data_IF_336766171453
#
_entry.id   IF_336766171453
#
_cell.length_a   1.000
_cell.length_b   1.000
_cell.length_c   1.000
_cell.angle_alpha   90.00
_cell.angle_beta   90.00
_cell.angle_gamma   90.00
#
_symmetry.space_group_name_H-M   'P 1'
#
loop_
_entity.id
_entity.type
_entity.pdbx_description
1 polymer ?
#
# COMPACT_ATOMS: atom_id res chain seq x y z
N UNK A 1 8.78 14.27 -13.44
CA UNK A 1 7.38 14.59 -12.78
C UNK A 1 7.31 13.30 -11.73
N UNK A 2 7.49 13.27 -10.48
CA UNK A 2 7.70 12.01 -9.79
C UNK A 2 5.92 11.72 -9.02
N UNK A 3 5.36 10.76 -9.65
CA UNK A 3 4.44 10.68 -8.38
C UNK A 3 4.52 8.62 -7.65
N UNK A 4 4.29 8.99 -6.68
CA UNK A 4 4.56 8.02 -5.41
C UNK A 4 2.81 7.66 -4.93
N UNK A 5 2.55 6.38 -5.27
CA UNK A 5 1.27 5.56 -4.54
C UNK A 5 -0.26 6.44 -5.38
N UNK A 6 -0.89 7.36 -4.43
CA UNK A 6 -2.03 7.90 -5.16
C UNK A 6 -1.20 9.32 -6.17
N UNK A 7 -0.54 10.00 -6.04
CA UNK A 7 0.94 10.26 -7.28
C UNK A 7 1.05 9.57 -7.90
N UNK A 8 0.41 8.60 -8.21
CA UNK A 8 0.84 7.69 -9.72
C UNK A 8 -0.38 7.96 -10.93
N UNK A 9 -1.29 8.18 -9.80
CA UNK A 9 -2.68 8.01 -10.73
C UNK A 9 -2.52 9.76 -11.26
N UNK A 10 -2.14 10.73 -10.28
CA UNK A 10 -2.24 11.94 -10.55
C UNK A 10 -1.38 12.08 -11.80
N UNK A 11 -0.14 11.25 -12.02
CA UNK A 11 0.80 11.95 -12.89
C UNK A 11 0.46 11.48 -13.90
N UNK A 12 0.09 9.70 -13.86
CA UNK A 12 -0.86 9.20 -15.04
C UNK A 12 -1.45 9.89 -16.00
N UNK A 13 -3.07 10.74 -15.18
CA UNK A 13 -4.04 11.31 -15.79
C UNK A 13 -3.51 12.75 -16.49
N UNK A 14 -2.84 13.20 -15.47
CA UNK A 14 -1.94 14.55 -16.57
C UNK A 14 -0.95 13.74 -17.89
N UNK A 15 -0.57 12.77 -17.43
CA UNK A 15 0.25 12.46 -19.12
C UNK A 15 -0.73 12.21 -20.02
N UNK A 16 -1.71 11.67 -19.65
CA UNK A 16 -2.72 11.21 -20.94
C UNK A 16 -3.37 12.46 -21.63
N UNK A 17 -3.89 13.62 -20.31
CA UNK A 17 -4.21 14.78 -20.88
C UNK A 17 -3.53 15.89 -21.51
N UNK A 18 -2.00 15.77 -21.45
CA UNK A 18 -1.34 16.81 -21.80
C UNK A 18 0.44 16.25 -21.97
N UNK A 19 0.00 15.25 -22.88
CA UNK A 19 1.24 14.22 -23.18
C UNK A 19 2.41 15.36 -23.46
N UNK A 20 1.94 16.90 -24.39
CA UNK A 20 3.25 17.38 -25.06
C UNK A 20 3.68 18.37 -23.80
N UNK A 21 3.07 18.35 -22.89
CA UNK A 21 3.48 18.95 -21.29
C UNK A 21 4.65 18.06 -20.08
N UNK A 22 4.68 16.62 -20.53
CA UNK A 22 5.91 15.85 -20.18
C UNK A 22 6.98 15.48 -20.55
N UNK A 23 7.83 15.79 -20.20
CA UNK A 23 9.22 14.99 -20.83
C UNK A 23 9.57 13.75 -20.43
N UNK A 24 10.00 13.67 -18.94
CA UNK A 24 10.24 12.49 -18.26
C UNK A 24 9.35 12.19 -16.89
N UNK A 25 8.72 11.25 -16.71
CA UNK A 25 7.83 10.88 -15.35
C UNK A 25 7.78 9.36 -14.95
N UNK A 26 8.13 9.17 -13.47
CA UNK A 26 8.29 8.24 -12.95
C UNK A 26 6.99 7.89 -12.14
N UNK A 27 6.53 6.59 -11.80
CA UNK A 27 5.40 6.10 -11.29
C UNK A 27 6.02 5.08 -10.07
N UNK A 28 6.22 5.59 -9.23
CA UNK A 28 6.61 4.90 -7.78
C UNK A 28 5.41 4.13 -7.25
N UNK A 29 5.53 2.82 -6.78
CA UNK A 29 4.68 2.41 -6.30
C UNK A 29 2.63 2.53 -6.69
N UNK A 30 3.02 1.49 -7.67
CA UNK A 30 1.71 2.30 -8.79
C UNK A 30 0.40 1.81 -8.14
N UNK A 31 -0.52 2.90 -8.18
CA UNK A 31 -2.23 2.56 -8.50
C UNK A 31 -2.28 2.38 -9.69
N UNK A 32 -2.88 1.32 -10.00
CA UNK A 32 -2.93 0.60 -11.37
C UNK A 32 -4.18 0.48 -11.28
N UNK A 33 -4.42 -0.34 -12.61
CA UNK A 33 -6.44 -0.31 -13.16
C UNK A 33 -6.02 -1.67 -12.57
N UNK A 34 -7.88 -2.31 -12.36
CA UNK A 34 -8.25 -3.43 -12.75
C UNK A 34 -7.74 -4.36 -13.48
N UNK A 35 -8.38 -5.61 -13.39
CA UNK A 35 -7.63 -6.30 -14.50
C UNK A 35 -8.88 -6.02 -15.99
N UNK A 36 -9.39 -5.51 -16.21
CA UNK A 36 -10.54 -4.48 -17.54
C UNK A 36 -9.51 -4.05 -17.66
N UNK A 37 -8.49 -3.16 -17.01
CA UNK A 37 -7.76 -1.50 -17.52
C UNK A 37 -8.30 -0.88 -17.04
N UNK A 38 -9.62 -0.56 -16.08
CA UNK A 38 -10.39 0.59 -15.67
C UNK A 38 -9.91 0.80 -13.81
N UNK A 39 -9.78 2.13 -13.72
CA UNK A 39 -9.44 2.37 -12.53
C UNK A 39 -10.57 1.73 -11.97
N UNK A 40 -10.43 1.19 -10.77
CA UNK A 40 -11.95 0.60 -9.82
C UNK A 40 -11.17 0.40 -8.73
N UNK A 41 -11.48 1.41 -7.66
CA UNK A 41 -11.14 1.69 -6.33
C UNK A 41 -11.90 0.81 -5.48
N UNK A 42 -12.62 0.34 -5.58
CA UNK A 42 -13.25 -0.88 -4.73
C UNK A 42 -12.24 -1.91 -4.43
N UNK A 43 -12.01 -2.37 -6.12
CA UNK A 43 -11.26 -3.63 -6.59
C UNK A 43 -9.79 -3.59 -5.98
N UNK A 44 -9.39 -1.99 -6.41
CA UNK A 44 -7.93 -1.98 -5.43
C UNK A 44 -7.76 -2.08 -4.31
N UNK A 45 -8.77 -1.83 -3.27
CA UNK A 45 -8.67 -1.77 -2.31
C UNK A 45 -8.40 -3.25 -1.46
N UNK A 46 -9.44 -4.17 -2.19
CA UNK A 46 -9.36 -5.53 -1.94
C UNK A 46 -8.12 -6.04 -2.10
N UNK A 47 -7.39 -6.25 -3.58
CA UNK A 47 -5.92 -6.45 -3.69
C UNK A 47 -4.98 -6.14 -2.73
N UNK A 48 -5.23 -4.48 -2.28
CA UNK A 48 -4.29 -3.65 -0.99
C UNK A 48 -4.99 -4.80 0.28
N UNK A 49 -6.02 -5.46 0.46
CA UNK A 49 -5.91 -5.69 1.88
C UNK A 49 -5.75 -7.24 1.97
N UNK A 50 -5.81 -7.61 0.49
CA UNK A 50 -4.79 -9.99 0.61
C UNK A 50 -3.65 -9.20 0.34
N UNK A 51 -2.80 -8.17 -0.31
CA UNK A 51 -1.07 -7.94 -0.17
C UNK A 51 -1.41 -7.74 1.40
N UNK A 52 -1.94 -6.82 1.94
CA UNK A 52 -1.58 -6.68 3.81
C UNK A 52 -1.78 -7.83 4.50
N UNK A 53 -2.83 -8.77 3.69
CA UNK A 53 -3.06 -9.80 4.67
C UNK A 53 -1.55 -10.80 4.58
N UNK A 54 -1.19 -11.06 3.42
CA UNK A 54 0.31 -11.48 2.95
C UNK A 54 1.55 -11.35 3.83
N UNK A 55 1.22 -9.70 3.44
CA UNK A 55 2.42 -8.60 4.50
C UNK A 55 2.70 -8.93 6.06
N UNK A 56 1.24 -9.12 6.61
CA UNK A 56 1.07 -9.61 8.03
C UNK A 56 1.35 -10.94 8.41
N UNK A 57 0.95 -11.44 7.47
CA UNK A 57 1.86 -13.50 7.77
C UNK A 57 3.98 -13.13 7.42
N UNK A 58 3.90 -12.41 6.59
CA UNK A 58 5.68 -12.11 6.62
C UNK A 58 6.08 -11.59 7.77
N UNK A 59 5.14 -10.76 8.43
CA UNK A 59 6.05 -9.44 9.49
C UNK A 59 6.25 -11.06 10.94
N UNK A 60 4.64 -11.64 10.75
CA UNK A 60 4.37 -12.64 11.82
C UNK A 60 5.57 -14.04 11.94
N UNK A 61 6.10 -14.06 10.61
CA UNK A 61 6.96 -15.44 10.37
C UNK A 61 8.65 -14.63 10.97
N UNK A 62 8.75 -13.31 10.60
CA UNK A 62 9.68 -12.13 11.03
C UNK A 62 9.30 -12.49 12.58
N UNK A 63 9.30 -11.99 12.86
CA UNK A 63 9.02 -11.92 14.54
C UNK A 63 9.45 -13.73 14.88
N UNK A 64 8.85 -14.65 14.64
CA UNK A 64 8.84 -15.81 15.06
C UNK A 64 10.64 -16.17 15.12
N UNK A 65 11.40 -15.74 13.65
CA UNK A 65 12.43 -15.86 13.44
C UNK A 65 13.74 -15.48 14.34
N UNK A 66 12.70 -14.22 15.33
CA UNK A 66 13.67 -12.95 16.48
C UNK A 66 13.16 -13.39 17.89
N UNK A 67 12.26 -14.55 17.91
CA UNK A 67 11.52 -14.73 19.31
C UNK A 67 12.25 -14.72 20.54
N UNK A 68 13.67 -14.46 20.85
CA UNK A 68 14.69 -14.17 21.73
C UNK A 68 14.62 -12.38 22.01
N UNK A 69 13.84 -11.85 20.68
CA UNK A 69 13.93 -10.14 21.59
C UNK A 69 12.71 -9.77 22.00
N UNK A 70 11.66 -10.53 20.35
CA UNK A 70 10.00 -10.06 21.05
C UNK A 70 9.76 -11.34 21.76
N UNK A 71 9.86 -12.27 22.32
CA UNK A 71 9.22 -13.27 23.30
C UNK A 71 7.70 -13.80 22.84
N UNK A 72 7.28 -13.30 21.64
CA UNK A 72 5.60 -13.51 20.97
C UNK A 72 5.46 -15.20 20.48
N UNK A 73 6.77 -15.74 20.16
CA UNK A 73 6.80 -17.65 20.00
C UNK A 73 7.82 -17.78 18.91
N UNK A 74 7.89 -19.09 18.89
CA UNK A 74 9.51 -19.08 18.02
C UNK A 74 8.74 -19.90 16.97
N UNK A 75 7.26 -20.02 16.52
CA UNK A 75 6.76 -20.03 15.35
C UNK A 75 5.70 -19.02 14.95
N UNK A 76 5.31 -19.14 13.78
CA UNK A 76 4.74 -18.06 13.45
C UNK A 76 2.89 -18.25 13.62
N UNK A 77 2.47 -19.91 14.28
CA UNK A 77 1.17 -20.11 15.26
C UNK A 77 1.10 -19.37 16.11
N UNK A 78 2.43 -19.17 17.24
CA UNK A 78 2.25 -18.89 18.45
C UNK A 78 2.58 -17.82 18.73
N UNK A 79 3.52 -16.85 17.20
CA UNK A 79 3.06 -15.26 17.65
C UNK A 79 1.68 -14.83 16.87
N UNK A 80 0.98 -15.56 15.83
CA UNK A 80 -0.42 -14.97 15.45
C UNK A 80 -1.17 -15.18 16.77
N UNK A 81 -1.35 -16.15 17.43
CA UNK A 81 -2.28 -16.38 19.06
C UNK A 81 -1.90 -15.53 19.71
N UNK A 82 -0.65 -15.10 19.58
CA UNK A 82 -0.47 -13.72 20.74
C UNK A 82 -0.54 -12.02 20.05
N UNK A 83 -0.21 -12.25 19.16
CA UNK A 83 -1.11 -11.05 18.26
C UNK A 83 -2.20 -10.49 18.39
N UNK A 84 -3.47 -11.71 18.42
CA UNK A 84 -4.24 -12.08 18.66
C UNK A 84 -5.21 -11.58 19.84
N UNK A 85 -4.28 -12.04 20.85
CA UNK A 85 -4.41 -11.44 22.30
C UNK A 85 -4.54 -10.25 22.49
N UNK A 86 -3.33 -9.85 21.79
CA UNK A 86 -3.10 -8.16 21.88
C UNK A 86 -4.01 -7.40 21.53
N UNK A 87 -4.59 -7.52 20.19
CA UNK A 87 -5.83 -7.13 19.70
C UNK A 87 -6.65 -6.99 20.67
N UNK A 88 -7.34 -7.75 21.58
CA UNK A 88 -8.07 -8.07 22.15
C UNK A 88 -7.97 -7.97 23.59
N UNK A 89 -6.53 -7.26 23.76
CA UNK A 89 -6.59 -6.28 25.67
C UNK A 89 -7.47 -5.44 25.64
N UNK A 90 -8.33 -5.26 27.06
CA UNK A 90 -8.47 -3.91 27.67
C UNK A 90 -8.49 -2.82 26.61
N UNK A 91 -9.36 -1.95 26.41
CA UNK A 91 -9.01 -0.89 25.98
C UNK A 91 -8.29 -0.28 27.24
N UNK A 92 -7.56 0.79 26.82
CA UNK A 92 -6.43 1.99 27.45
C UNK A 92 -6.36 3.09 27.11
N UNK A 93 -6.51 4.19 27.59
CA UNK A 93 -6.34 5.74 26.98
C UNK A 93 -7.18 5.21 25.80
N UNK A 94 -6.77 5.98 24.36
CA UNK A 94 -6.79 5.68 23.18
C UNK A 94 -6.62 4.83 22.53
N UNK A 95 -6.40 3.28 22.93
CA UNK A 95 -5.99 2.19 22.52
C UNK A 95 -7.07 1.26 22.35
N UNK A 96 -7.90 0.94 21.77
CA UNK A 96 -8.87 -0.35 21.36
C UNK A 96 -8.88 -0.92 20.36
N UNK A 97 -9.32 -1.65 19.42
CA UNK A 97 -8.81 -2.62 18.78
C UNK A 97 -9.15 -1.76 17.63
N UNK A 98 -9.81 -0.94 17.04
CA UNK A 98 -9.48 0.18 15.63
C UNK A 98 -8.13 0.59 15.79
N UNK A 99 -8.01 1.33 16.72
CA UNK A 99 -6.75 1.83 17.05
C UNK A 99 -4.91 0.94 16.88
N UNK A 100 -5.32 -0.39 17.64
CA UNK A 100 -4.34 -1.59 17.20
C UNK A 100 -4.92 -1.90 15.76
N UNK A 101 -5.31 -2.02 15.32
CA UNK A 101 -5.59 -2.54 13.35
C UNK A 101 -5.13 -1.07 12.68
N UNK A 102 -5.31 -0.04 13.24
CA UNK A 102 -4.55 1.58 12.50
C UNK A 102 -2.80 1.12 12.73
N UNK A 103 -2.39 0.84 13.43
CA UNK A 103 -0.98 0.57 13.77
C UNK A 103 -0.19 -0.64 13.07
N UNK A 104 -1.33 -1.34 13.50
CA UNK A 104 -0.63 -2.38 12.34
C UNK A 104 -0.77 -2.23 10.87
N UNK A 105 -1.58 -1.56 10.24
CA UNK A 105 -1.93 -0.82 9.05
C UNK A 105 -0.51 -0.06 8.49
N UNK A 106 -0.29 0.73 9.64
CA UNK A 106 0.46 1.57 9.28
C UNK A 106 2.08 1.13 9.25
N UNK A 107 1.79 -0.04 10.23
CA UNK A 107 3.23 -1.08 9.87
C UNK A 107 3.44 -1.95 9.40
N UNK A 108 2.51 -2.31 8.73
CA UNK A 108 2.82 -3.12 7.60
C UNK A 108 3.14 -2.18 5.86
N UNK A 109 2.89 -1.32 5.89
CA UNK A 109 3.30 -0.90 4.80
C UNK A 109 4.80 0.12 4.63
N UNK A 110 5.57 -0.75 5.77
CA UNK A 110 6.84 -0.13 5.79
C UNK A 110 7.44 -0.76 6.61
N UNK A 111 8.70 -1.73 6.79
CA UNK A 111 9.58 -2.97 7.22
C UNK A 111 10.31 -1.67 8.59
N UNK A 112 10.69 -1.00 8.80
CA UNK A 112 11.38 0.03 9.69
C UNK A 112 10.12 -0.20 10.99
N UNK A 113 8.89 -0.29 10.86
CA UNK A 113 8.08 -0.36 11.80
C UNK A 113 7.94 -1.80 12.30
N UNK A 114 7.88 -2.23 11.58
CA UNK A 114 7.87 -3.69 12.24
C UNK A 114 8.53 -4.30 13.84
N UNK A 115 9.64 -3.84 13.69
CA UNK A 115 10.35 -3.69 15.23
C UNK A 115 9.87 -2.94 16.06
N UNK A 116 9.59 -1.88 16.23
CA UNK A 116 8.94 -0.87 17.28
C UNK A 116 7.45 -1.71 17.76
N UNK A 117 6.82 -1.96 16.38
CA UNK A 117 5.50 -2.57 16.54
C UNK A 117 5.15 -3.92 17.79
N UNK A 118 6.61 -5.28 16.95
CA UNK A 118 6.44 -5.94 18.06
C UNK A 118 6.96 -5.81 19.56
N UNK A 119 8.49 -5.26 19.75
CA UNK A 119 8.68 -4.91 21.23
C UNK A 119 7.51 -4.04 21.54
N UNK A 120 6.59 -3.55 21.53
CA UNK A 120 5.40 -2.87 21.93
C UNK A 120 4.12 -4.26 22.18
N UNK A 121 3.82 -4.75 21.74
CA UNK A 121 2.91 -6.10 21.64
C UNK A 121 3.87 -6.72 22.71
N UNK A 122 5.41 -7.04 22.68
CA UNK A 122 5.47 -7.81 23.76
C UNK A 122 5.47 -7.55 24.95
N UNK A 123 5.91 -5.73 25.29
CA UNK A 123 5.90 -5.23 26.22
C UNK A 123 4.34 -5.25 26.81
N UNK A 124 3.32 -4.97 26.14
CA UNK A 124 1.72 -5.70 26.60
C UNK A 124 1.22 -6.47 27.16
N UNK A 125 2.15 -7.45 26.30
CA UNK A 125 1.72 -9.14 27.23
C UNK A 125 2.71 -9.69 27.93
N UNK A 126 3.61 -9.41 28.18
CA UNK A 126 5.01 -9.69 28.98
C UNK A 126 4.12 -8.77 30.25
N UNK A 127 4.70 -7.12 30.40
CA UNK A 127 4.73 -6.44 31.51
C UNK A 127 2.97 -5.60 32.00
N UNK A 128 2.24 -6.11 31.04
CA UNK A 128 1.03 -4.85 30.83
C UNK A 128 1.53 -3.44 30.48
N UNK A 129 2.56 -3.34 30.00
CA UNK A 129 2.57 -1.99 29.80
C UNK A 129 2.45 -1.41 28.05
N UNK A 130 1.15 -0.78 28.19
CA UNK A 130 -0.33 -0.67 27.22
C UNK A 130 0.80 0.83 26.57
N UNK A 131 1.27 1.58 27.26
CA UNK A 131 1.72 2.89 26.50
C UNK A 131 2.96 3.15 25.45
N UNK A 132 3.55 1.50 25.56
CA UNK A 132 4.20 1.80 24.74
C UNK A 132 3.47 0.96 23.28
N UNK A 133 2.56 0.52 23.30
CA UNK A 133 1.33 0.05 22.47
C UNK A 133 0.83 1.24 21.41
N UNK A 134 0.32 2.79 22.51
CA UNK A 134 -0.13 3.77 22.25
C UNK A 134 1.05 4.34 21.57
N UNK A 135 2.55 4.65 21.91
CA UNK A 135 3.50 5.14 20.66
C UNK A 135 3.87 4.57 19.89
N UNK A 136 3.07 3.61 19.19
CA UNK A 136 2.97 3.15 18.11
C UNK A 136 2.08 3.14 17.14
N UNK A 137 0.55 3.68 17.89
CA UNK A 137 -0.45 4.40 17.09
C UNK A 137 -0.37 5.22 16.53
N UNK A 138 -0.96 5.57 15.04
CA UNK A 138 -0.96 7.21 14.50
C UNK A 138 -1.47 7.50 15.24
N UNK A 139 -1.33 9.52 15.80
CA UNK A 139 -2.20 9.97 16.73
C UNK A 139 -3.22 10.65 15.66
N UNK A 140 -4.06 11.06 16.61
CA UNK A 140 -5.68 11.55 16.01
C UNK A 140 -5.69 13.42 15.73
N UNK A 141 -4.44 13.80 15.48
CA UNK A 141 -4.56 15.77 15.39
C UNK A 141 -5.29 15.90 13.97
N UNK A 142 -5.72 17.40 14.11
CA UNK A 142 -6.75 17.95 12.80
C UNK A 142 -6.12 17.61 11.38
N UNK A 143 -4.61 17.39 11.57
CA UNK A 143 -3.77 17.07 10.15
C UNK A 143 -4.02 15.97 9.52
N UNK A 144 -4.27 14.80 10.42
CA UNK A 144 -4.33 13.52 10.16
C UNK A 144 -6.04 13.13 9.69
N UNK A 145 -6.93 13.94 10.76
CA UNK A 145 -7.92 13.88 10.12
C UNK A 145 -8.43 14.68 8.91
N UNK A 146 -8.00 15.77 8.86
CA UNK A 146 -8.04 16.35 7.67
C UNK A 146 -7.40 15.27 6.28
N UNK A 147 -6.07 14.68 6.62
CA UNK A 147 -5.91 13.70 5.40
C UNK A 147 -6.75 12.75 5.23
N UNK A 148 -7.37 12.30 5.82
CA UNK A 148 -8.12 10.89 5.92
C UNK A 148 -9.49 11.28 5.42
N UNK A 149 -9.77 12.31 5.79
CA UNK A 149 -11.22 12.91 5.35
C UNK A 149 -11.47 13.46 3.62
N UNK A 150 -9.41 14.30 3.58
CA UNK A 150 -9.44 14.16 1.93
C UNK A 150 -9.29 13.06 1.13
N UNK A 151 -8.44 11.76 1.89
CA UNK A 151 -7.93 10.91 1.26
C UNK A 151 -9.84 10.68 0.49
N UNK A 152 -10.45 9.88 2.03
CA UNK A 152 -12.15 9.59 1.17
C UNK A 152 -12.66 10.15 0.22
N UNK A 153 -12.34 11.67 0.45
CA UNK A 153 -13.03 12.26 -0.50
C UNK A 153 -13.05 12.18 -1.92
N UNK A 154 -11.76 12.07 -2.18
CA UNK A 154 -10.84 12.57 -3.79
C UNK A 154 -10.94 10.97 -4.28
N UNK A 155 -10.55 9.69 -3.35
CA UNK A 155 -11.13 8.19 -3.50
C UNK A 155 -12.50 8.15 -4.37
N UNK A 156 -13.38 8.96 -3.59
CA UNK A 156 -14.94 8.81 -4.04
C UNK A 156 -14.84 10.16 -5.51
N UNK A 157 -14.60 10.80 -5.42
CA UNK A 157 -14.79 11.94 -6.62
C UNK A 157 -14.16 11.47 -8.06
N UNK A 158 -12.93 10.37 -7.44
CA UNK A 158 -12.27 9.61 -8.71
C UNK A 158 -12.81 8.82 -9.52
N UNK A 159 -13.94 8.14 -8.48
CA UNK A 159 -14.83 6.86 -8.83
C UNK A 159 -15.35 6.59 -9.95
N UNK A 160 -15.68 6.52 -11.16
CA UNK A 160 -16.18 6.62 -12.30
C UNK A 160 -18.17 5.66 -11.92
N UNK A 161 -17.81 4.64 -11.40
CA UNK A 161 -18.30 2.97 -11.14
C UNK A 161 -19.40 3.33 -10.03
N UNK A 162 -20.67 3.32 -9.76
CA UNK A 162 -21.24 3.21 -8.42
C UNK A 162 -21.23 1.99 -7.52
N UNK A 163 -20.74 2.10 -6.80
CA UNK A 163 -20.80 0.81 -5.92
C UNK A 163 -21.55 0.18 -5.04
N UNK A 164 -22.36 -0.86 -5.85
CA UNK A 164 -23.75 -1.53 -4.87
C UNK A 164 -22.91 -1.84 -3.46
N UNK A 165 -24.36 -1.71 -2.36
CA UNK A 165 -23.72 -2.27 -1.09
C UNK A 165 -23.57 -4.07 -1.39
N UNK A 166 -24.04 -5.03 -2.22
CA UNK A 166 -23.83 -6.41 -2.55
C UNK A 166 -22.67 -6.28 -2.62
N UNK A 167 -21.75 -5.28 -3.51
CA UNK A 167 -20.69 -6.10 -4.27
C UNK A 167 -19.59 -5.88 -2.41
N UNK A 168 -19.90 -4.71 -1.99
CA UNK A 168 -19.43 -4.40 -0.44
C UNK A 168 -19.18 -5.34 0.23
N UNK A 169 -20.39 -6.44 0.40
CA UNK A 169 -20.75 -7.64 0.90
C UNK A 169 -20.33 -8.37 0.73
N UNK A 170 -19.92 -8.91 -0.91
CA UNK A 170 -19.26 -9.50 -1.35
C UNK A 170 -17.82 -9.95 -1.25
N UNK A 171 -17.35 -8.77 -1.04
CA UNK A 171 -15.32 -7.89 -0.95
C UNK A 171 -15.27 -8.56 0.49
N UNK A 172 -16.29 -8.12 1.34
CA UNK A 172 -15.50 -8.14 2.61
C UNK A 172 -16.07 -10.09 3.23
N UNK A 173 -17.17 -10.38 2.74
CA UNK A 173 -16.89 -11.85 2.88
C UNK A 173 -15.88 -12.74 2.20
N UNK A 174 -15.46 -12.61 0.80
CA UNK A 174 -14.26 -12.78 0.42
C UNK A 174 -13.16 -12.55 1.14
N UNK A 175 -13.08 -11.51 1.63
CA UNK A 175 -11.13 -11.29 2.63
C UNK A 175 -11.51 -12.26 3.94
N UNK A 176 -12.81 -12.48 4.51
CA UNK A 176 -13.46 -13.52 5.84
C UNK A 176 -13.09 -14.55 5.76
N UNK A 177 -13.34 -15.08 4.15
CA UNK A 177 -13.01 -16.66 3.96
C UNK A 177 -11.27 -16.86 3.43
N UNK A 178 -10.71 -15.95 3.71
CA UNK A 178 -9.19 -15.58 3.15
C UNK A 178 -8.58 -15.43 4.59
N UNK A 179 -9.04 -14.96 5.64
CA UNK A 179 -8.83 -14.62 7.08
C UNK A 179 -9.85 -14.31 8.28
N UNK A 180 -10.31 -15.51 8.84
CA UNK A 180 -11.71 -14.72 10.03
C UNK A 180 -11.61 -13.38 10.85
N UNK A 181 -9.57 -12.64 10.53
CA UNK A 181 -9.89 -11.53 11.10
C UNK A 181 -8.99 -10.24 9.89
N UNK A 182 -10.00 -10.17 8.69
CA UNK A 182 -9.17 -9.89 7.50
C UNK A 182 -8.61 -8.01 7.99
N UNK A 183 -7.73 -8.03 7.13
CA UNK A 183 -7.40 -6.48 7.34
C UNK A 183 -8.20 -5.48 5.97
N UNK A 184 -9.23 -4.56 7.07
CA UNK A 184 -9.91 -4.24 6.60
C UNK A 184 -9.87 -2.46 6.65
N UNK A 185 -8.57 -2.30 7.20
CA UNK A 185 -8.05 -1.23 7.32
C UNK A 185 -7.39 -0.61 5.92
N UNK A 186 -7.94 0.50 5.37
CA UNK A 186 -7.95 0.59 4.27
C UNK A 186 -8.70 0.84 3.07
N UNK A 187 -9.46 -0.31 3.65
CA UNK A 187 -10.82 -0.26 2.21
C UNK A 187 -12.05 1.18 2.04
N UNK A 188 -11.54 2.35 1.35
CA UNK A 188 -11.82 3.62 2.23
C UNK A 188 -13.01 3.91 0.56
N UNK A 189 -12.55 3.36 -0.27
CA UNK A 189 -14.05 3.36 -1.26
C UNK A 189 -15.15 2.49 -1.01
N UNK A 190 -15.50 1.92 0.09
CA UNK A 190 -16.67 1.46 0.33
C UNK A 190 -17.57 2.84 1.13
N UNK A 191 -16.94 3.96 1.41
CA UNK A 191 -17.45 4.86 2.06
C UNK A 191 -18.33 5.74 0.55
N UNK A 192 -18.07 5.58 -0.78
CA UNK A 192 -18.00 6.09 -1.91
C UNK A 192 -19.70 5.29 -2.68
N UNK A 193 -20.52 4.17 -1.97
CA UNK A 193 -21.63 3.73 -2.13
C UNK A 193 -22.41 5.29 -1.58
N UNK A 194 -22.14 6.04 -0.56
CA UNK A 194 -23.10 6.83 0.17
C UNK A 194 -22.65 8.46 -0.74
N UNK A 195 -21.65 7.78 -1.91
CA UNK A 195 -21.51 9.54 -2.51
C UNK A 195 -22.40 10.31 -3.08
N UNK A 196 -22.87 11.78 -2.78
CA UNK A 196 -23.90 12.18 -3.15
C UNK A 196 -23.69 12.93 -4.52
N UNK A 197 -22.13 13.13 -4.82
CA UNK A 197 -22.30 14.30 -5.91
C UNK A 197 -21.79 13.44 -7.28
N UNK A 198 -21.93 13.76 -8.24
CA UNK A 198 -21.79 13.41 -9.83
C UNK A 198 -20.23 12.66 -10.03
N UNK A 199 -20.41 12.00 -10.53
CA UNK A 199 -19.26 10.85 -11.23
C UNK A 199 -18.77 11.46 -11.68
N UNK A 200 -17.35 11.88 -12.14
CA UNK A 200 -16.80 11.82 -13.36
C UNK A 200 -17.04 11.11 -14.75
N UNK A 201 -17.69 11.93 -15.57
CA UNK A 201 -18.20 11.07 -16.86
C UNK A 201 -17.15 10.76 -18.23
N UNK A 202 -17.00 11.89 -18.30
CA UNK A 202 -15.39 12.50 -18.62
C UNK A 202 -14.64 10.63 -18.90
N UNK A 203 -14.15 9.85 -20.34
CA UNK A 203 -13.98 8.99 -20.19
C UNK A 203 -12.14 9.47 -20.47
N UNK A 204 -11.38 8.75 -19.81
CA UNK A 204 -9.66 9.17 -19.35
C UNK A 204 -9.06 8.77 -20.87
N UNK A 205 -8.21 9.84 -21.83
CA UNK A 205 -7.75 9.42 -23.09
C UNK A 205 -6.75 8.63 -22.91
N UNK A 206 -6.74 7.73 -24.03
CA UNK A 206 -5.65 6.64 -24.07
C UNK A 206 -4.37 7.32 -23.83
N UNK A 207 -3.47 6.23 -23.10
CA UNK A 207 -1.78 6.30 -23.59
C UNK A 207 -1.78 6.70 -24.81
N UNK A 208 -0.71 7.49 -25.08
CA UNK A 208 -0.05 7.86 -25.95
C UNK A 208 1.12 7.12 -26.15
N UNK A 209 1.73 5.97 -27.47
CA UNK A 209 3.26 5.24 -27.03
C UNK A 209 4.32 6.28 -27.27
N UNK A 210 4.46 7.41 -27.63
CA UNK A 210 5.27 8.36 -27.49
C UNK A 210 5.58 9.47 -26.19
N UNK A 211 4.49 9.51 -25.66
CA UNK A 211 4.57 9.71 -24.21
C UNK A 211 4.98 8.79 -23.25
N UNK A 212 4.42 7.39 -23.69
CA UNK A 212 5.17 6.09 -22.89
C UNK A 212 6.81 5.85 -23.04
N UNK A 213 7.34 6.27 -24.04
CA UNK A 213 8.90 6.38 -23.96
C UNK A 213 9.06 7.12 -22.99
N UNK A 214 8.59 7.78 -22.55
CA UNK A 214 8.92 9.20 -21.28
C UNK A 214 8.65 8.77 -19.60
N UNK A 215 7.79 7.40 -19.81
CA UNK A 215 7.31 6.57 -18.62
C UNK A 215 8.51 5.66 -17.93
N UNK A 216 8.53 5.48 -16.60
CA UNK A 216 9.40 4.91 -15.83
C UNK A 216 8.38 4.27 -14.71
N UNK A 217 8.07 3.17 -14.59
CA UNK A 217 7.22 2.26 -13.79
C UNK A 217 8.29 2.31 -12.75
N UNK A 218 7.95 1.62 -11.53
CA UNK A 218 9.32 1.36 -10.00
C UNK A 218 7.48 0.81 -9.39
N UNK A 219 7.99 -0.45 -9.03
CA UNK A 219 7.23 -1.39 -8.06
C UNK A 219 8.28 -2.56 -6.95
N UNK A 220 8.04 -2.52 -5.85
CA UNK A 220 8.82 -3.96 -5.03
C UNK A 220 7.46 -4.75 -5.46
N UNK A 221 8.39 -5.99 -5.26
CA UNK A 221 7.46 -7.32 -5.42
C UNK A 221 6.71 -7.24 -4.33
N UNK A 222 6.83 -7.14 -2.91
CA UNK A 222 6.17 -7.11 -1.54
C UNK A 222 5.64 -6.08 -1.25
N UNK A 223 5.27 -5.58 -2.06
CA UNK A 223 4.49 -3.79 -1.75
C UNK A 223 3.05 -3.61 -1.45
N UNK A 224 2.94 -3.72 0.06
CA UNK A 224 1.57 -4.21 0.32
C UNK A 224 0.36 -3.53 0.50
N UNK A 225 0.69 -2.11 -0.26
CA UNK A 225 -0.53 -1.15 -0.40
C UNK A 225 -0.71 -0.91 -1.82
N UNK A 226 0.16 -1.07 -3.00
CA UNK A 226 0.07 -1.09 -4.20
C UNK A 226 1.07 -2.16 -4.95
N UNK A 227 0.51 -3.38 -5.13
CA UNK A 227 0.66 -4.93 -5.51
C UNK A 227 1.33 -4.37 -6.79
N UNK A 228 2.49 -5.55 -7.08
CA UNK A 228 3.30 -5.49 -8.05
C UNK A 228 2.87 -5.18 -9.45
N UNK A 229 1.44 -6.31 -9.43
CA UNK A 229 1.09 -6.77 -10.14
C UNK A 229 -0.05 -5.25 -10.72
N UNK A 230 -0.46 -3.99 -9.96
CA UNK A 230 -0.71 -2.63 -10.46
C UNK A 230 0.49 -1.91 -11.53
N UNK A 231 0.91 -2.01 -11.35
CA UNK A 231 2.39 -1.78 -11.95
C UNK A 231 2.67 -2.46 -12.97
N UNK A 232 2.54 -3.72 -13.42
CA UNK A 232 2.93 -4.40 -14.57
C UNK A 232 1.44 -4.20 -15.54
N UNK A 233 -0.15 -4.21 -15.02
CA UNK A 233 -0.88 -3.72 -16.04
C UNK A 233 -0.84 -2.08 -16.05
N UNK A 234 -0.29 -1.18 -15.42
CA UNK A 234 -0.15 -0.23 -15.99
C UNK A 234 0.74 0.38 -16.95
N UNK A 235 2.39 -0.60 -16.73
CA UNK A 235 2.97 -0.79 -18.36
C UNK A 235 2.34 -0.90 -19.28
N UNK A 236 1.87 -2.20 -19.13
CA UNK A 236 0.79 -2.82 -20.87
C UNK A 236 0.19 -1.74 -21.50
N UNK A 237 -0.22 -0.78 -20.37
CA UNK A 237 -1.25 0.35 -20.64
C UNK A 237 -0.61 1.42 -21.52
N UNK A 238 0.34 1.26 -21.13
CA UNK A 238 1.71 2.37 -21.61
C UNK A 238 2.88 1.55 -22.44
N UNK A 239 2.11 1.47 -24.08
CA UNK A 239 3.50 0.82 -24.73
C UNK A 239 4.65 1.86 -24.59
N UNK A 240 5.95 1.09 -24.67
CA UNK A 240 7.35 2.34 -24.49
C UNK A 240 7.79 2.70 -23.38
N UNK A 241 7.21 2.26 -22.17
CA UNK A 241 7.06 2.37 -20.84
C UNK A 241 8.62 1.64 -20.33
N UNK A 242 9.22 2.21 -19.30
CA UNK A 242 9.88 1.23 -18.67
C UNK A 242 9.71 0.96 -17.49
N UNK A 243 9.60 -0.33 -16.84
CA UNK A 243 9.60 -1.04 -16.03
C UNK A 243 10.65 -1.50 -14.94
N UNK A 244 10.95 -0.93 -13.37
CA UNK A 244 11.42 -1.16 -12.64
C UNK A 244 11.25 -1.84 -11.50
N UNK A 245 11.63 -3.21 -11.46
CA UNK A 245 11.01 -4.20 -10.17
C UNK A 245 11.85 -4.45 -9.00
N UNK A 246 11.76 -4.31 -7.36
CA UNK A 246 12.64 -4.36 -6.61
C UNK A 246 12.21 -5.87 -5.70
N UNK A 247 13.24 -6.45 -6.31
CA UNK A 247 12.60 -7.93 -6.34
C UNK A 247 13.31 -7.91 -3.91
N UNK A 248 12.53 -8.94 -3.74
CA UNK A 248 12.67 -8.72 -2.04
C UNK A 248 12.41 -7.33 -1.39
N UNK A 249 11.32 -6.71 -2.00
CA UNK A 249 11.24 -4.88 -1.31
C UNK A 249 10.05 -5.10 -0.55
N UNK A 250 9.51 -5.15 0.70
CA UNK A 250 8.15 -5.49 1.59
C UNK A 250 7.79 -3.78 2.13
N UNK A 251 8.11 -3.09 1.06
CA UNK A 251 7.90 -1.83 1.76
C UNK A 251 7.26 -0.90 0.31
N UNK A 252 6.32 0.04 1.25
CA UNK A 252 5.51 0.75 0.11
C UNK A 252 6.36 1.90 -0.04
N UNK A 253 6.45 2.29 -1.18
CA UNK A 253 7.73 3.77 -2.22
C UNK A 253 9.13 2.73 -2.19
N UNK A 254 9.78 2.37 -3.37
CA UNK A 254 11.13 2.14 -3.72
C UNK A 254 12.08 3.39 -3.73
N UNK A 255 11.79 4.11 -4.59
CA UNK A 255 12.88 4.91 -5.22
C UNK A 255 12.94 6.41 -3.90
N UNK A 256 14.73 6.16 -4.20
CA UNK A 256 14.87 6.85 -3.13
C UNK A 256 15.01 6.52 -1.74
N UNK A 257 13.83 6.44 -0.95
CA UNK A 257 13.00 5.88 0.39
C UNK A 257 13.47 4.71 0.38
N UNK A 258 13.81 3.64 -0.22
CA UNK A 258 14.71 2.15 0.16
C UNK A 258 16.31 1.98 0.16
N UNK A 259 16.58 2.80 -0.02
CA UNK A 259 18.16 3.15 -0.82
C UNK A 259 18.70 1.96 -1.41
N UNK A 260 18.56 1.68 -2.44
CA UNK A 260 18.81 1.00 -3.11
C UNK A 260 19.39 1.25 -4.55
N UNK A 261 20.82 0.80 -4.61
CA UNK A 261 21.67 1.46 -5.50
C UNK A 261 21.01 1.22 -6.79
N UNK A 262 20.89 0.07 -7.02
CA UNK A 262 20.03 -0.57 -8.66
C UNK A 262 18.40 0.14 -9.17
N UNK A 263 18.05 0.62 -8.58
CA UNK A 263 16.13 1.67 -8.25
C UNK A 263 17.31 2.72 -8.20
N UNK A 264 17.75 3.39 -7.67
CA UNK A 264 18.21 4.65 -7.17
C UNK A 264 18.55 5.37 -8.47
N UNK A 265 20.13 4.60 -8.90
CA UNK A 265 21.06 4.79 -9.99
C UNK A 265 20.19 4.83 -11.51
N UNK A 266 19.12 3.71 -11.36
CA UNK A 266 18.37 3.63 -13.16
C UNK A 266 17.03 4.31 -13.16
N UNK A 267 16.74 5.32 -11.67
CA UNK A 267 15.75 6.01 -11.97
C UNK A 267 16.42 7.65 -12.10
N UNK A 268 17.35 7.47 -11.65
CA UNK A 268 18.49 9.05 -12.24
C UNK A 268 19.07 9.06 -12.92
N UNK A 269 19.37 8.09 -13.73
CA UNK A 269 20.05 8.49 -15.54
C UNK A 269 18.86 8.12 -15.87
N UNK A 270 17.72 7.85 -16.00
CA UNK A 270 16.46 7.91 -16.31
C UNK A 270 15.76 9.40 -16.78
N UNK A 271 16.05 9.75 -15.51
CA UNK A 271 15.75 11.13 -15.13
C UNK A 271 16.57 12.27 -16.40
N UNK A 272 17.59 11.98 -16.26
CA UNK A 272 18.96 12.42 -16.42
C UNK A 272 18.82 12.40 -18.21
N UNK A 273 18.13 11.84 -18.89
CA UNK A 273 18.00 11.52 -20.39
C UNK A 273 18.03 9.84 -20.62
N UNK A 274 18.31 8.65 -20.02
CA UNK A 274 19.03 7.54 -20.19
C UNK A 274 17.89 6.80 -20.84
N UNK A 275 17.54 5.98 -22.25
CA UNK A 275 16.24 5.52 -22.16
C UNK A 275 15.03 4.79 -21.08
N UNK A 276 14.06 4.38 -20.87
CA UNK A 276 13.28 3.65 -20.06
C UNK A 276 13.49 2.37 -20.49
N UNK A 277 13.71 1.16 -19.32
CA UNK A 277 14.07 0.17 -19.66
C UNK A 277 13.57 -1.00 -18.97
N UNK A 278 13.30 -2.14 -18.74
CA UNK A 278 12.64 -2.98 -18.10
C UNK A 278 13.82 -3.57 -17.43
N UNK A 279 14.19 -3.92 -16.46
CA UNK A 279 15.40 -3.96 -14.87
C UNK A 279 14.57 -4.57 -13.85
N UNK A 280 15.15 -5.69 -13.54
CA UNK A 280 15.11 -6.48 -12.00
C UNK A 280 16.18 -5.74 -11.36
N UNK A 281 15.85 -5.14 -9.89
CA UNK A 281 16.98 -5.15 -8.81
C UNK A 281 16.68 -6.27 -7.84
N UNK A 282 17.37 -6.31 -7.31
CA UNK A 282 17.28 -6.57 -5.60
C UNK A 282 17.07 -5.80 -4.74
N UNK A 283 16.13 -6.24 -3.37
CA UNK A 283 15.87 -5.19 -2.85
C UNK A 283 16.46 -5.47 -1.20
N UNK A 284 16.26 -4.45 -0.33
CA UNK A 284 16.60 -4.48 0.74
C UNK A 284 17.02 -6.06 1.91
N UNK A 285 15.85 -7.29 1.42
CA UNK A 285 15.75 -7.91 2.05
C UNK A 285 14.64 -7.44 3.37
N UNK A 286 14.35 -8.55 4.28
CA UNK A 286 14.12 -8.08 5.57
C UNK A 286 15.13 -8.02 6.40
N UNK A 287 14.34 -6.91 7.25
CA UNK A 287 15.21 -6.52 8.29
C UNK A 287 16.19 -7.82 9.29
N UNK A 288 17.30 -7.04 9.57
CA UNK A 288 18.23 -8.23 10.17
C UNK A 288 18.17 -7.74 12.02
#
# INVERSE_FOLDING_TARGET
>A
MLGVSYGTLIADRYARRYGDHVNRFVLDSVVGPGPDGRDDWHAFGLRQAEALLSQRETMIGWWAQHAERFGLGSDPVAVRRNYDVARHLPPSGRIGADEFDRAVYRALGRTERWQPLGDALARALHTGDLQTLEAVVPGIDDERRNSEAANRTVVCADSTETLPPTAILAGRSALRELDPQPIVTGLEAEVCAFWPMDRPTEPMPAAQPEVGAHLLLVAGTHDPVTPVTDAERRHRQWPGSGLITSAQTWSHGVFASQRIDCVDEAVADFLLGASASVRQCTGPGLPR
#
